data_IF_504253947091
#
_entry.id   IF_504253947091
#
_cell.length_a   1.000
_cell.length_b   1.000
_cell.length_c   1.000
_cell.angle_alpha   90.00
_cell.angle_beta   90.00
_cell.angle_gamma   90.00
#
_symmetry.space_group_name_H-M   'P 1'
#
loop_
_entity.id
_entity.type
_entity.pdbx_description
1 polymer ?
#
# COMPACT_ATOMS: atom_id res chain seq x y z
N UNK A 1 13.04 -1.51 27.45
CA UNK A 1 12.16 0.30 26.90
C UNK A 1 10.98 -0.39 25.97
N UNK A 2 10.03 0.02 26.34
CA UNK A 2 8.72 -0.43 25.60
C UNK A 2 8.15 0.69 24.95
N UNK A 3 7.76 -0.03 23.67
CA UNK A 3 7.00 1.30 22.67
C UNK A 3 5.75 1.05 22.58
N UNK A 4 4.63 1.91 22.61
CA UNK A 4 4.03 2.44 22.27
C UNK A 4 3.28 1.95 20.69
N UNK A 5 2.20 1.13 20.72
CA UNK A 5 1.49 1.39 19.43
C UNK A 5 -0.01 1.74 18.90
N UNK A 6 -0.38 2.67 18.72
CA UNK A 6 -1.74 2.60 18.89
C UNK A 6 -2.81 2.22 17.59
N UNK A 7 -3.83 1.41 17.70
CA UNK A 7 -4.54 0.56 16.41
C UNK A 7 -3.63 -0.76 16.05
N UNK A 8 -4.54 -1.75 15.54
CA UNK A 8 -4.43 -2.83 15.04
C UNK A 8 -4.73 -3.20 13.75
N UNK A 9 -4.45 -2.49 12.70
CA UNK A 9 -4.65 -2.60 11.47
C UNK A 9 -3.19 -3.83 10.95
N UNK A 10 -3.11 -3.79 9.79
CA UNK A 10 -2.15 -4.71 9.19
C UNK A 10 -0.60 -3.60 9.09
N UNK A 11 -0.39 -2.88 9.39
CA UNK A 11 0.73 -1.78 9.28
C UNK A 11 0.91 -1.42 10.33
N UNK A 12 0.18 -1.73 11.95
CA UNK A 12 0.36 -1.67 13.25
C UNK A 12 1.17 -2.65 13.82
N UNK A 13 0.34 -4.59 13.02
CA UNK A 13 1.15 -5.61 13.27
C UNK A 13 2.31 -5.74 12.95
N UNK A 14 2.65 -4.81 11.51
CA UNK A 14 3.98 -5.15 10.74
C UNK A 14 4.81 -4.43 11.18
N UNK A 15 4.49 -3.38 11.63
CA UNK A 15 5.76 -2.30 12.97
C UNK A 15 6.35 -3.37 14.00
N UNK A 16 5.43 -3.59 14.74
CA UNK A 16 4.92 -4.45 16.02
C UNK A 16 6.17 -5.84 15.98
N UNK A 17 5.74 -6.05 14.78
CA UNK A 17 6.67 -7.67 14.77
C UNK A 17 8.12 -6.99 13.98
N UNK A 18 8.02 -6.11 13.35
CA UNK A 18 9.12 -5.45 13.15
C UNK A 18 10.21 -4.86 14.25
N UNK A 19 9.65 -4.26 15.44
CA UNK A 19 10.48 -3.88 17.21
C UNK A 19 10.17 -4.90 17.61
N UNK A 20 9.53 -5.93 17.73
CA UNK A 20 9.81 -7.14 18.74
C UNK A 20 11.33 -7.90 18.15
N UNK A 21 11.34 -8.51 16.72
CA UNK A 21 12.43 -8.59 16.33
C UNK A 21 13.96 -8.23 16.56
N UNK A 22 13.70 -6.77 16.90
CA UNK A 22 14.93 -5.91 17.44
C UNK A 22 15.08 -6.23 18.79
N UNK A 23 14.22 -6.85 19.83
CA UNK A 23 13.83 -7.30 21.00
C UNK A 23 13.39 -5.94 21.82
N UNK A 24 13.00 -5.34 21.46
CA UNK A 24 12.06 -4.05 21.75
C UNK A 24 10.95 -4.51 22.28
N UNK A 25 10.49 -4.58 23.71
CA UNK A 25 9.00 -4.14 23.83
C UNK A 25 8.29 -3.62 23.94
N UNK A 26 6.84 -4.17 22.81
CA UNK A 26 5.77 -3.40 22.20
C UNK A 26 4.19 -3.87 23.26
N UNK A 27 3.86 -2.66 23.44
CA UNK A 27 2.82 -2.76 23.85
C UNK A 27 1.56 -2.19 23.00
N UNK A 28 0.95 -2.96 22.22
CA UNK A 28 -0.06 -2.95 21.17
C UNK A 28 -1.53 -2.46 21.81
N UNK A 29 -1.98 -1.37 21.03
CA UNK A 29 -3.64 -0.52 21.85
C UNK A 29 -4.29 -0.90 20.76
N UNK A 30 -5.48 -1.28 21.07
CA UNK A 30 -6.54 -1.55 20.25
C UNK A 30 -8.14 -1.18 21.08
N UNK A 31 -8.83 -0.93 19.99
CA UNK A 31 -10.36 -0.26 20.53
C UNK A 31 -10.97 -1.32 20.28
N UNK A 32 -10.45 -2.27 19.49
CA UNK A 32 -11.21 -3.41 18.45
C UNK A 32 -10.85 -5.29 19.04
N UNK A 33 -11.94 -5.68 19.75
CA UNK A 33 -11.73 -7.52 19.89
C UNK A 33 -11.19 -7.75 19.38
N UNK A 34 -12.08 -7.62 17.73
CA UNK A 34 -11.98 -8.55 16.70
C UNK A 34 -12.29 -6.85 15.43
N UNK A 35 -10.44 -7.80 14.72
CA UNK A 35 -10.75 -6.52 13.43
C UNK A 35 -11.02 -7.46 12.36
N UNK A 36 -11.56 -7.15 11.72
CA UNK A 36 -12.46 -7.55 10.59
C UNK A 36 -11.23 -7.37 9.43
N UNK A 37 -10.92 -8.25 8.46
CA UNK A 37 -10.41 -7.71 7.06
C UNK A 37 -11.00 -8.39 6.30
N UNK A 38 -11.49 -7.46 5.27
CA UNK A 38 -12.06 -7.62 3.97
C UNK A 38 -11.41 -9.18 3.35
N UNK A 39 -11.41 -10.07 3.44
CA UNK A 39 -11.45 -11.12 2.48
C UNK A 39 -10.49 -11.12 0.80
N UNK A 40 -11.50 -10.08 0.29
CA UNK A 40 -11.59 -9.86 -1.06
C UNK A 40 -10.07 -8.59 -1.31
N UNK A 41 -9.62 -8.24 -0.36
CA UNK A 41 -8.44 -7.12 -0.53
C UNK A 41 -7.54 -7.78 -0.72
N UNK A 42 -6.77 -7.23 -1.74
CA UNK A 42 -5.07 -7.57 -1.72
C UNK A 42 -4.27 -6.58 -1.48
N UNK A 43 -2.94 -6.87 -1.84
CA UNK A 43 -1.96 -6.10 -1.87
C UNK A 43 -0.99 -6.28 -2.80
N UNK A 44 -0.16 -5.55 -3.39
CA UNK A 44 0.60 -5.63 -4.51
C UNK A 44 1.60 -5.17 -3.45
N UNK A 45 3.00 -5.78 -3.44
CA UNK A 45 4.54 -5.73 -2.83
C UNK A 45 5.68 -5.84 -4.21
N UNK A 46 6.44 -5.00 -3.82
CA UNK A 46 7.80 -4.88 -4.80
C UNK A 46 8.74 -6.12 -4.24
N UNK A 47 9.52 -6.08 -5.42
CA UNK A 47 10.56 -7.51 -4.87
C UNK A 47 11.86 -6.91 -3.67
N UNK A 48 12.26 -5.90 -3.65
CA UNK A 48 12.69 -5.07 -2.58
C UNK A 48 12.04 -4.75 -1.28
N UNK A 49 10.68 -4.72 -1.77
CA UNK A 49 9.94 -4.53 -0.26
C UNK A 49 9.80 -6.20 0.46
N UNK A 50 10.07 -7.39 -0.54
CA UNK A 50 9.51 -8.47 0.11
C UNK A 50 10.68 -9.23 0.33
N UNK A 51 11.75 -8.79 -0.06
CA UNK A 51 13.22 -9.05 0.62
C UNK A 51 13.51 -8.77 1.78
N UNK A 52 13.17 -7.03 1.84
CA UNK A 52 13.15 -6.81 3.43
C UNK A 52 12.34 -7.02 4.22
N UNK A 53 10.78 -7.55 4.21
CA UNK A 53 10.05 -8.24 4.71
C UNK A 53 10.58 -9.71 5.51
N UNK A 54 11.31 -10.52 4.32
CA UNK A 54 11.12 -11.73 4.71
C UNK A 54 12.92 -11.83 6.16
N UNK A 55 13.37 -10.27 5.64
CA UNK A 55 15.10 -10.82 6.33
C UNK A 55 14.28 -10.02 7.68
N UNK A 56 13.91 -9.13 7.77
CA UNK A 56 12.97 -7.92 9.10
C UNK A 56 11.99 -8.16 9.85
N UNK A 57 11.34 -8.90 8.94
CA UNK A 57 9.71 -8.50 9.49
C UNK A 57 8.96 -10.15 9.98
N UNK A 58 8.82 -11.06 8.96
CA UNK A 58 8.72 -12.38 9.08
C UNK A 58 8.25 -12.83 7.28
N UNK A 59 8.73 -14.61 7.39
CA UNK A 59 8.74 -15.02 6.08
C UNK A 59 7.46 -14.86 5.21
N UNK A 60 7.03 -14.61 4.11
CA UNK A 60 5.70 -14.43 3.46
C UNK A 60 5.95 -14.89 2.23
N UNK A 61 7.21 -16.04 1.74
CA UNK A 61 7.27 -16.75 0.68
C UNK A 61 5.95 -17.85 0.20
N UNK A 62 5.56 -18.05 1.56
CA UNK A 62 4.42 -19.02 1.35
C UNK A 62 2.67 -18.27 1.23
N UNK A 63 2.71 -16.76 1.02
CA UNK A 63 1.34 -16.47 1.33
C UNK A 63 1.54 -15.71 -0.24
N UNK A 64 2.31 -15.14 -0.66
CA UNK A 64 2.33 -14.75 -1.92
C UNK A 64 2.18 -14.96 -3.18
N UNK A 65 1.89 -14.73 -4.38
CA UNK A 65 1.97 -14.92 -5.54
C UNK A 65 2.90 -14.38 -6.16
N UNK A 66 3.63 -14.75 -6.87
CA UNK A 66 5.05 -13.52 -7.59
C UNK A 66 4.33 -13.44 -9.12
N UNK A 67 4.80 -12.54 -9.46
CA UNK A 67 4.69 -11.92 -11.01
C UNK A 67 5.83 -12.01 -11.89
N UNK A 68 6.15 -12.24 -13.11
CA UNK A 68 7.07 -11.89 -13.97
C UNK A 68 6.78 -10.84 -14.41
N UNK A 69 5.90 -9.91 -14.61
CA UNK A 69 5.17 -8.87 -15.90
C UNK A 69 4.20 -8.47 -15.25
N UNK A 70 4.70 -6.54 -15.69
CA UNK A 70 3.07 -6.33 -15.75
C UNK A 70 3.17 -5.42 -16.79
N UNK A 71 1.80 -5.77 -17.06
CA UNK A 71 1.58 -5.06 -18.69
C UNK A 71 0.85 -3.97 -18.52
N UNK A 72 0.65 -2.83 -19.20
CA UNK A 72 0.04 -1.81 -18.95
C UNK A 72 -0.74 -1.33 -20.89
N UNK A 73 -1.80 -1.15 -20.31
CA UNK A 73 -2.73 -1.15 -21.80
C UNK A 73 -3.20 0.33 -21.81
N UNK A 74 -4.08 1.46 -22.50
CA UNK A 74 -4.30 2.46 -22.74
C UNK A 74 -5.90 1.96 -23.94
N UNK A 75 -6.52 2.39 -23.28
CA UNK A 75 -7.80 2.29 -24.18
C UNK A 75 -8.23 3.48 -25.25
N UNK A 76 -7.25 4.65 -25.16
CA UNK A 76 -6.53 5.49 -26.34
C UNK A 76 -5.93 4.95 -27.09
N UNK A 77 -5.19 3.93 -26.97
CA UNK A 77 -4.36 3.45 -28.46
C UNK A 77 -4.60 2.05 -28.46
N UNK A 78 -6.59 2.00 -28.65
CA UNK A 78 -6.89 0.49 -29.60
C UNK A 78 -6.47 -0.51 -28.36
N UNK A 79 -6.26 -0.42 -27.02
CA UNK A 79 -5.72 -1.61 -26.00
C UNK A 79 -4.30 -1.92 -26.17
N UNK A 80 -3.89 -1.44 -27.56
CA UNK A 80 -2.35 -1.52 -27.50
C UNK A 80 -1.54 -1.11 -26.15
N UNK A 81 -0.50 -2.64 -26.30
CA UNK A 81 0.13 -2.62 -25.11
C UNK A 81 1.06 -0.93 -24.76
N UNK A 82 0.98 -0.46 -24.01
CA UNK A 82 1.52 1.04 -23.58
C UNK A 82 3.43 0.62 -23.14
N UNK A 83 3.21 -0.17 -22.03
CA UNK A 83 4.25 -0.37 -21.12
C UNK A 83 4.60 -2.05 -20.72
N UNK A 84 5.78 -2.42 -20.94
CA UNK A 84 5.87 -3.54 -20.89
C UNK A 84 6.95 -3.96 -19.60
N UNK A 85 6.94 -4.56 -18.25
CA UNK A 85 7.59 -4.99 -17.32
C UNK A 85 8.14 -6.35 -17.38
N UNK A 86 9.41 -6.35 -17.43
CA UNK A 86 9.51 -7.65 -17.32
C UNK A 86 10.82 -8.03 -16.05
N UNK A 87 10.51 -9.18 -15.61
CA UNK A 87 11.86 -9.23 -14.34
C UNK A 87 12.91 -9.63 -15.42
N UNK A 88 14.20 -8.75 -14.52
CA UNK A 88 15.04 -9.73 -15.08
C UNK A 88 15.39 -10.75 -13.97
N UNK A 89 15.08 -11.23 -13.36
CA UNK A 89 15.21 -12.78 -12.11
C UNK A 89 13.53 -13.09 -11.88
N UNK A 90 13.25 -14.15 -12.14
CA UNK A 90 11.62 -15.10 -12.05
C UNK A 90 10.26 -13.93 -11.07
N UNK A 91 11.02 -12.92 -10.47
CA UNK A 91 9.98 -12.57 -9.34
C UNK A 91 9.97 -10.82 -9.93
N UNK A 92 9.03 -9.86 -10.23
CA UNK A 92 8.83 -8.61 -10.59
C UNK A 92 8.30 -7.62 -9.40
N UNK A 93 7.27 -8.68 -9.25
CA UNK A 93 6.33 -8.39 -8.30
C UNK A 93 5.61 -9.30 -7.65
N UNK A 94 4.91 -8.95 -6.53
CA UNK A 94 3.95 -10.43 -5.50
C UNK A 94 2.43 -9.72 -5.17
N UNK A 95 1.47 -10.19 -5.27
CA UNK A 95 0.45 -10.28 -4.74
C UNK A 95 -0.11 -11.10 -3.35
N UNK A 96 -0.39 -10.54 -2.58
CA UNK A 96 -1.04 -11.53 -1.37
C UNK A 96 -2.39 -11.06 -0.66
N UNK A 97 -2.99 -11.52 -0.45
CA UNK A 97 -4.32 -11.52 0.63
C UNK A 97 -4.03 -10.74 1.95
N UNK A 98 -4.56 -9.66 2.08
CA UNK A 98 -4.63 -8.78 3.50
C UNK A 98 -4.77 -9.68 4.95
N UNK A 99 -5.76 -10.56 4.41
CA UNK A 99 -6.46 -11.41 5.95
C UNK A 99 -5.18 -12.27 5.79
N UNK A 100 -4.60 -12.55 5.22
CA UNK A 100 -3.83 -13.75 5.39
C UNK A 100 -2.20 -13.38 5.69
N UNK A 101 -2.15 -12.20 5.60
CA UNK A 101 -0.90 -11.80 6.27
C UNK A 101 -1.08 -11.01 7.72
N UNK A 102 -2.06 -10.80 7.82
CA UNK A 102 -2.41 -10.45 8.87
C UNK A 102 -2.90 -11.38 10.23
N UNK A 103 -2.92 -12.76 9.67
CA UNK A 103 -3.39 -13.71 10.65
C UNK A 103 -2.09 -14.27 10.98
N UNK A 104 -0.78 -14.07 9.73
CA UNK A 104 0.03 -14.43 9.80
C UNK A 104 0.80 -13.80 10.94
N UNK A 105 0.73 -12.61 10.84
CA UNK A 105 1.64 -11.34 11.69
C UNK A 105 0.44 -11.84 13.34
N UNK A 106 -0.56 -11.55 13.41
CA UNK A 106 -1.45 -11.65 15.02
C UNK A 106 -0.75 -13.19 15.54
N UNK A 107 -1.11 -14.24 14.65
CA UNK A 107 -0.54 -15.98 14.90
C UNK A 107 1.19 -15.50 15.93
N UNK A 108 1.85 -15.14 15.15
CA UNK A 108 3.26 -15.12 15.25
C UNK A 108 3.92 -14.28 16.72
N UNK A 109 3.09 -12.93 16.44
CA UNK A 109 3.05 -11.86 17.64
C UNK A 109 2.59 -12.38 18.69
N UNK A 110 1.45 -12.95 18.79
CA UNK A 110 0.68 -13.61 20.04
C UNK A 110 1.97 -14.29 20.48
N UNK A 111 2.51 -14.94 20.33
CA UNK A 111 3.54 -15.91 20.80
C UNK A 111 4.64 -15.27 21.48
N UNK A 112 4.92 -13.85 20.95
CA UNK A 112 6.23 -13.39 21.57
C UNK A 112 6.05 -12.39 22.74
N UNK A 113 7.35 -13.02 23.45
CA UNK A 113 7.40 -12.35 24.45
C UNK A 113 7.54 -11.10 24.51
N UNK A 114 7.66 -9.97 23.62
CA UNK A 114 8.67 -8.36 23.98
C UNK A 114 7.15 -8.05 23.27
N UNK A 115 5.87 -8.50 22.67
CA UNK A 115 4.94 -8.34 22.99
C UNK A 115 3.20 -8.53 23.77
N UNK A 116 3.16 -7.32 23.64
CA UNK A 116 1.82 -6.98 24.56
C UNK A 116 0.31 -6.44 24.21
N UNK A 117 -0.94 -7.33 23.86
CA UNK A 117 -2.10 -6.43 23.46
C UNK A 117 -2.71 -6.24 24.23
N UNK A 118 -3.30 -4.75 24.67
CA UNK A 118 -3.58 -4.23 25.19
C UNK A 118 -5.19 -3.83 24.54
N UNK A 119 -6.25 -3.84 25.11
CA UNK A 119 -7.68 -3.21 24.95
C UNK A 119 -7.95 -2.22 25.94
N UNK A 120 -9.32 -0.96 24.82
CA UNK A 120 -9.43 0.37 25.72
C UNK A 120 -10.48 0.41 25.05
N UNK A 121 -11.36 1.21 25.68
CA UNK A 121 -12.28 1.78 25.20
C UNK A 121 -12.37 3.41 24.33
N UNK A 122 -11.76 4.04 25.21
CA UNK A 122 -11.15 4.83 25.24
C UNK A 122 -9.72 5.62 25.56
N UNK A 123 -8.52 6.24 24.76
CA UNK A 123 -7.72 6.55 24.82
C UNK A 123 -7.32 7.64 26.20
N UNK A 124 -6.70 6.95 27.62
CA UNK A 124 -6.25 8.20 28.23
C UNK A 124 -5.13 8.34 27.88
N UNK A 125 -5.03 9.80 27.88
CA UNK A 125 -3.66 10.71 27.27
C UNK A 125 -2.49 10.03 28.76
N UNK A 126 -3.32 10.85 29.78
CA UNK A 126 -2.13 10.46 31.38
C UNK A 126 -1.06 8.73 31.29
N UNK A 127 -2.17 7.97 30.41
CA UNK A 127 -1.29 6.37 30.36
C UNK A 127 -0.48 6.50 29.45
N UNK A 128 -0.61 7.35 28.04
CA UNK A 128 0.44 7.70 27.25
C UNK A 128 1.81 8.14 27.56
N UNK A 129 1.38 9.09 28.92
CA UNK A 129 2.73 9.92 29.70
C UNK A 129 3.75 8.81 29.99
N UNK A 130 3.38 7.24 30.17
CA UNK A 130 4.18 5.94 30.60
C UNK A 130 5.56 5.65 29.36
N UNK A 131 5.55 6.19 28.12
CA UNK A 131 6.05 5.53 27.38
C UNK A 131 6.69 6.97 26.15
N UNK A 132 8.18 6.54 26.32
CA UNK A 132 8.72 7.60 25.54
C UNK A 132 8.69 7.90 24.22
N UNK A 133 8.26 6.91 23.35
CA UNK A 133 7.77 6.75 22.24
C UNK A 133 6.36 6.65 21.90
N UNK A 134 5.37 6.92 21.47
CA UNK A 134 4.25 6.31 21.00
C UNK A 134 4.01 6.37 19.32
N UNK A 135 4.07 5.26 18.53
CA UNK A 135 4.01 5.16 17.14
C UNK A 135 2.05 5.14 17.05
N UNK A 136 1.56 6.25 16.20
CA UNK A 136 0.23 6.25 16.35
C UNK A 136 -0.27 5.66 14.92
N UNK A 137 -0.88 4.46 14.56
CA UNK A 137 -1.07 4.00 13.48
C UNK A 137 -2.77 3.86 13.64
N UNK A 138 -3.48 4.84 13.81
CA UNK A 138 -5.14 4.51 13.98
C UNK A 138 -5.26 5.77 13.38
N UNK A 139 -6.21 6.34 12.25
CA UNK A 139 -6.37 7.19 11.57
C UNK A 139 -7.61 8.06 12.28
N UNK A 140 -8.57 7.28 13.20
CA UNK A 140 -9.89 7.49 13.93
C UNK A 140 -9.78 7.88 15.32
N UNK A 141 -8.61 7.86 15.98
CA UNK A 141 -8.40 8.02 17.23
C UNK A 141 -8.62 9.42 17.23
N UNK A 142 -8.63 9.78 19.22
CA UNK A 142 -8.98 11.46 19.96
C UNK A 142 -7.37 12.06 19.28
N UNK A 143 -6.31 11.49 19.34
CA UNK A 143 -4.96 11.42 19.08
C UNK A 143 -4.70 12.45 17.38
N UNK A 144 -5.26 11.72 16.46
CA UNK A 144 -5.07 11.95 15.31
C UNK A 144 -6.13 12.99 15.61
N UNK A 145 -6.98 13.06 15.80
CA UNK A 145 -7.98 14.40 15.64
C UNK A 145 -7.33 15.74 16.05
N UNK A 146 -7.00 15.84 17.71
CA UNK A 146 -6.03 16.51 18.35
C UNK A 146 -4.79 17.28 17.39
N UNK A 147 -3.83 16.17 17.18
CA UNK A 147 -2.40 16.60 16.77
C UNK A 147 -2.79 16.58 15.89
N UNK A 148 -3.26 15.47 14.60
CA UNK A 148 -2.42 15.59 13.43
C UNK A 148 -3.16 15.82 12.25
N UNK A 149 -4.66 16.49 12.90
CA UNK A 149 -5.24 17.36 11.66
C UNK A 149 -4.88 18.45 10.59
N UNK A 150 -3.41 18.06 10.66
CA UNK A 150 -2.90 19.66 9.02
C UNK A 150 -2.27 18.42 8.22
N UNK A 151 -3.34 18.33 7.46
CA UNK A 151 -2.86 17.30 6.28
C UNK A 151 -2.99 17.98 4.70
N UNK A 152 -2.36 17.73 3.84
CA UNK A 152 -3.05 17.98 2.73
C UNK A 152 -3.49 16.26 2.09
N UNK A 153 -5.03 17.08 1.56
CA UNK A 153 -5.94 15.98 1.23
C UNK A 153 -6.30 16.17 -0.30
N UNK A 154 -5.82 15.64 -1.36
CA UNK A 154 -6.87 15.46 -2.86
C UNK A 154 -7.85 14.30 -2.95
N UNK A 155 -9.26 14.89 -2.97
CA UNK A 155 -10.06 13.67 -3.44
C UNK A 155 -10.41 13.74 -5.17
N UNK A 156 -9.80 12.18 -5.71
CA UNK A 156 -9.89 12.20 -6.77
C UNK A 156 -11.53 11.93 -7.89
N UNK A 157 -12.93 12.49 -6.78
CA UNK A 157 -13.97 12.30 -7.11
C UNK A 157 -13.86 10.87 -8.17
N UNK A 158 -13.58 10.17 -7.64
CA UNK A 158 -13.48 8.48 -7.87
C UNK A 158 -13.65 7.36 -6.56
N UNK A 159 -14.99 6.26 -7.67
CA UNK A 159 -14.12 5.18 -6.09
C UNK A 159 -13.95 3.92 -6.79
N UNK A 160 -12.85 3.66 -5.51
CA UNK A 160 -12.38 1.88 -6.57
C UNK A 160 -13.34 0.86 -5.86
N UNK A 161 -13.51 -0.12 -6.86
CA UNK A 161 -14.29 -1.33 -6.62
C UNK A 161 -13.49 -2.37 -6.70
N UNK A 162 -13.70 -3.50 -6.08
CA UNK A 162 -12.65 -4.46 -5.70
C UNK A 162 -13.65 -5.97 -5.76
N UNK A 163 -13.17 -6.68 -6.20
CA UNK A 163 -13.93 -7.66 -6.25
C UNK A 163 -12.73 -8.90 -6.84
N UNK A 164 -12.96 -10.31 -6.62
CA UNK A 164 -12.03 -11.54 -6.88
C UNK A 164 -13.00 -12.20 -7.93
N UNK A 165 -12.13 -12.67 -9.08
CA UNK A 165 -12.77 -13.45 -10.45
C UNK A 165 -12.17 -14.73 -9.98
N UNK A 166 -12.82 -15.72 -10.28
CA UNK A 166 -12.72 -17.23 -10.14
C UNK A 166 -12.53 -17.58 -12.14
N UNK A 167 -11.59 -18.36 -12.82
CA UNK A 167 -11.47 -18.33 -13.83
C UNK A 167 -11.11 -20.05 -13.94
N UNK A 168 -11.35 -20.28 -15.61
CA UNK A 168 -9.80 -21.20 -15.91
C UNK A 168 -8.52 -21.11 -15.17
N UNK A 169 -8.04 -22.29 -15.15
CA UNK A 169 -6.58 -21.98 -14.36
C UNK A 169 -5.62 -22.28 -15.86
N UNK A 170 -5.12 -20.95 -16.01
CA UNK A 170 -3.97 -20.75 -16.85
C UNK A 170 -2.87 -20.42 -16.05
N UNK A 171 -1.60 -20.28 -17.02
CA UNK A 171 -0.40 -19.48 -16.54
C UNK A 171 -0.45 -18.34 -16.16
N UNK A 172 -0.65 -17.82 -14.59
CA UNK A 172 -1.08 -15.96 -13.93
C UNK A 172 -0.25 -15.44 -13.68
N UNK A 173 0.94 -15.42 -14.40
CA UNK A 173 2.26 -14.37 -13.60
C UNK A 173 2.31 -13.11 -14.19
N UNK A 174 0.78 -12.30 -14.90
CA UNK A 174 1.77 -11.02 -15.35
C UNK A 174 0.28 -10.61 -14.77
N UNK A 175 0.77 -9.39 -14.33
CA UNK A 175 -0.49 -8.43 -13.67
C UNK A 175 -0.71 -7.35 -14.79
N UNK A 176 -2.02 -7.12 -15.50
CA UNK A 176 -3.01 -6.49 -16.33
C UNK A 176 -3.14 -5.32 -15.91
N UNK A 177 -2.61 -4.19 -16.10
CA UNK A 177 -3.41 -2.38 -15.85
C UNK A 177 -4.13 -1.92 -17.42
N UNK A 178 -5.32 -1.56 -17.50
CA UNK A 178 -5.84 -0.81 -18.19
C UNK A 178 -6.26 0.17 -18.13
N UNK A 179 -5.79 1.49 -18.87
CA UNK A 179 -5.98 2.90 -18.49
C UNK A 179 -7.43 2.66 -19.53
N UNK A 180 -8.69 2.85 -18.75
CA UNK A 180 -9.90 2.77 -19.64
C UNK A 180 -10.59 4.43 -19.39
N UNK A 181 -11.46 4.60 -20.20
CA UNK A 181 -12.51 6.01 -20.55
C UNK A 181 -13.20 6.14 -19.48
N UNK A 182 -13.47 5.12 -18.17
CA UNK A 182 -13.91 5.12 -16.84
C UNK A 182 -12.87 5.16 -15.62
N UNK A 183 -11.58 4.91 -15.94
CA UNK A 183 -10.56 4.78 -15.01
C UNK A 183 -9.71 3.62 -15.41
N UNK A 184 -8.51 3.57 -14.42
CA UNK A 184 -7.95 2.34 -14.02
C UNK A 184 -7.95 1.05 -14.07
N UNK A 185 -8.32 0.25 -14.49
CA UNK A 185 -8.93 -1.13 -14.36
C UNK A 185 -7.49 -2.45 -14.28
N UNK A 186 -7.04 -2.92 -13.10
CA UNK A 186 -6.69 -3.86 -12.85
C UNK A 186 -7.01 -5.15 -12.42
N UNK A 187 -6.25 -5.86 -13.14
CA UNK A 187 -6.68 -7.17 -12.90
C UNK A 187 -5.07 -8.05 -12.16
N UNK A 188 -4.87 -8.26 -11.31
CA UNK A 188 -4.22 -8.74 -10.32
C UNK A 188 -3.93 -10.10 -10.24
N UNK A 189 -3.19 -11.19 -10.36
CA UNK A 189 -3.79 -12.45 -10.58
C UNK A 189 -2.86 -13.04 -8.87
N UNK A 190 -3.59 -13.51 -8.40
CA UNK A 190 -3.50 -14.70 -6.93
C UNK A 190 -3.17 -15.66 -6.72
N UNK A 191 -3.50 -16.56 -7.87
CA UNK A 191 -3.27 -18.35 -8.27
C UNK A 191 -3.61 -18.79 -9.79
N UNK A 192 -3.50 -19.33 -10.32
CA UNK A 192 -3.32 -20.22 -11.28
C UNK A 192 -5.04 -19.70 -11.95
N UNK A 193 -6.46 -19.76 -10.93
CA UNK A 193 -7.44 -20.03 -11.50
C UNK A 193 -8.16 -18.66 -10.53
N UNK A 194 -7.56 -17.71 -9.94
CA UNK A 194 -8.23 -16.72 -9.16
C UNK A 194 -7.62 -15.08 -9.63
N UNK A 195 -7.99 -14.30 -9.42
CA UNK A 195 -7.32 -12.86 -9.84
C UNK A 195 -8.23 -12.04 -8.94
N UNK A 196 -7.93 -10.88 -8.13
CA UNK A 196 -7.94 -10.01 -7.80
C UNK A 196 -8.51 -8.76 -8.95
N UNK A 197 -9.37 -8.05 -8.86
CA UNK A 197 -9.92 -7.39 -9.69
C UNK A 197 -9.94 -5.89 -8.83
N UNK A 198 -9.10 -4.39 -9.25
CA UNK A 198 -9.27 -3.33 -9.03
C UNK A 198 -9.87 -2.15 -9.79
N UNK A 199 -10.70 -1.36 -9.90
CA UNK A 199 -11.45 -0.78 -10.97
C UNK A 199 -11.83 0.53 -10.35
N UNK A 200 -10.50 1.43 -10.64
CA UNK A 200 -10.75 2.90 -10.08
C UNK A 200 -12.00 3.68 -10.94
N UNK A 201 -13.13 3.96 -10.93
CA UNK A 201 -14.17 4.61 -11.96
C UNK A 201 -14.89 5.77 -11.21
N UNK A 202 -13.87 7.09 -11.82
CA UNK A 202 -14.46 8.34 -11.62
C UNK A 202 -16.59 8.57 -11.28
N UNK A 203 -16.65 9.22 -10.53
CA UNK A 203 -18.00 9.79 -9.74
C UNK A 203 -18.70 10.27 -10.73
N UNK A 204 -18.84 10.35 -11.86
CA UNK A 204 -19.43 11.23 -12.58
C UNK A 204 -20.84 10.63 -13.34
N UNK A 205 -19.99 9.50 -13.15
CA UNK A 205 -20.71 8.01 -13.62
C UNK A 205 -20.98 7.32 -12.36
N UNK A 206 -22.41 7.57 -11.97
CA UNK A 206 -23.30 7.01 -10.67
C UNK A 206 -23.67 5.30 -11.36
N UNK A 207 -22.58 4.86 -11.54
CA UNK A 207 -22.70 3.35 -11.46
C UNK A 207 -23.38 2.48 -10.46
N UNK A 208 -24.19 1.41 -11.08
CA UNK A 208 -24.71 0.86 -9.84
C UNK A 208 -23.80 -0.32 -9.98
N UNK A 209 -23.86 -1.30 -8.67
CA UNK A 209 -22.26 -2.42 -9.08
C UNK A 209 -22.40 -3.40 -10.23
N UNK A 210 -23.66 -3.43 -10.27
CA UNK A 210 -24.32 -4.04 -11.95
C UNK A 210 -23.32 -4.04 -12.94
N UNK A 211 -23.52 -2.52 -13.20
CA UNK A 211 -22.93 -1.78 -14.55
C UNK A 211 -21.14 -2.28 -14.02
N UNK A 212 -20.75 -2.59 -12.94
CA UNK A 212 -19.11 -2.38 -12.94
C UNK A 212 -19.16 -3.88 -13.11
N UNK A 213 -19.51 -4.73 -12.97
CA UNK A 213 -19.36 -6.18 -13.02
C UNK A 213 -19.47 -6.41 -14.58
N UNK A 214 -20.81 -6.26 -15.49
CA UNK A 214 -20.21 -5.71 -17.29
C UNK A 214 -19.53 -4.77 -17.69
N UNK A 215 -18.93 -4.07 -16.73
CA UNK A 215 -17.69 -3.45 -17.43
C UNK A 215 -16.37 -4.15 -16.80
N UNK A 216 -16.20 -4.91 -16.50
CA UNK A 216 -15.16 -5.61 -16.05
C UNK A 216 -15.28 -6.69 -16.98
N UNK A 217 -16.09 -7.14 -16.99
CA UNK A 217 -16.43 -8.58 -18.13
C UNK A 217 -16.14 -8.08 -19.24
N UNK A 218 -16.21 -6.89 -20.02
CA UNK A 218 -16.54 -6.06 -20.97
C UNK A 218 -14.92 -5.98 -21.65
N UNK A 219 -14.00 -5.56 -20.46
CA UNK A 219 -12.78 -5.47 -20.61
C UNK A 219 -11.69 -6.33 -20.28
N UNK A 220 -12.06 -7.68 -19.93
CA UNK A 220 -11.68 -8.22 -19.59
C UNK A 220 -11.28 -9.72 -21.15
N UNK A 221 -9.90 -9.45 -21.44
CA UNK A 221 -9.63 -10.57 -22.64
C UNK A 221 -8.55 -11.55 -22.44
N UNK A 222 -8.58 -12.18 -21.04
CA UNK A 222 -7.59 -13.20 -21.10
C UNK A 222 -8.11 -14.19 -20.35
N UNK A 223 -9.17 -14.04 -19.12
CA UNK A 223 -9.86 -14.82 -18.54
C UNK A 223 -11.46 -15.36 -18.88
N UNK A 224 -11.61 -16.74 -18.85
CA UNK A 224 -13.15 -17.46 -18.94
C UNK A 224 -13.50 -16.96 -17.51
N UNK A 225 -13.99 -15.94 -17.25
CA UNK A 225 -14.75 -15.94 -15.57
C UNK A 225 -15.79 -17.30 -15.53
N UNK A 226 -15.53 -17.94 -14.42
CA UNK A 226 -16.62 -18.56 -14.08
C UNK A 226 -17.67 -17.99 -12.85
N UNK A 227 -16.82 -17.76 -11.79
CA UNK A 227 -17.10 -16.31 -11.26
C UNK A 227 -16.87 -15.00 -10.71
N UNK A 228 -17.47 -14.41 -10.21
CA UNK A 228 -17.29 -13.41 -9.07
C UNK A 228 -17.50 -13.23 -8.09
N UNK A 229 -16.84 -12.65 -7.24
CA UNK A 229 -17.00 -12.32 -5.89
C UNK A 229 -17.96 -11.05 -5.68
N UNK A 230 -18.41 -11.39 -4.65
CA UNK A 230 -19.25 -9.85 -4.03
C UNK A 230 -18.07 -8.25 -4.39
N UNK A 231 -18.60 -7.29 -4.93
CA UNK A 231 -17.80 -5.77 -4.90
C UNK A 231 -17.98 -5.41 -3.98
N UNK A 232 -16.96 -5.06 -3.25
CA UNK A 232 -16.62 -3.88 -2.28
C UNK A 232 -16.07 -2.54 -3.15
N UNK A 233 -16.58 -1.56 -2.62
CA UNK A 233 -16.24 -0.12 -3.26
C UNK A 233 -15.70 0.93 -1.88
N UNK A 234 -14.38 1.97 -2.01
CA UNK A 234 -14.68 2.84 -0.99
C UNK A 234 -14.23 3.88 -1.74
N UNK A 235 -14.04 5.03 -1.69
CA UNK A 235 -13.77 6.41 -1.54
C UNK A 235 -12.48 6.53 -1.92
N UNK A 236 -11.79 7.20 -3.21
CA UNK A 236 -10.41 7.51 -3.57
C UNK A 236 -9.75 8.76 -2.97
N UNK A 237 -9.11 8.93 -2.38
CA UNK A 237 -8.40 10.27 -1.67
C UNK A 237 -6.94 10.15 -1.49
N UNK A 238 -6.24 11.00 -2.03
CA UNK A 238 -4.34 11.29 -1.17
C UNK A 238 -4.92 11.52 -0.04
N UNK A 239 -3.83 11.71 0.91
CA UNK A 239 -3.33 12.33 1.92
C UNK A 239 -2.07 12.40 2.18
N UNK A 240 -1.43 13.49 2.57
CA UNK A 240 0.18 13.47 2.69
C UNK A 240 0.05 15.11 4.26
N UNK A 241 1.05 13.81 5.44
CA UNK A 241 0.41 14.64 6.82
C UNK A 241 1.68 16.03 6.86
N UNK A 242 1.15 17.08 6.89
CA UNK A 242 2.04 18.34 7.51
C UNK A 242 3.30 17.90 8.25
N UNK A 243 2.84 17.47 9.32
CA UNK A 243 3.85 17.01 10.34
C UNK A 243 3.59 15.63 10.93
N UNK A 244 4.97 15.13 11.05
CA UNK A 244 4.71 13.34 10.95
C UNK A 244 5.00 12.78 12.60
N UNK A 245 4.79 13.96 13.93
CA UNK A 245 5.14 13.79 15.20
C UNK A 245 4.12 15.38 15.60
N UNK A 246 3.82 14.64 16.87
CA UNK A 246 3.69 16.37 17.76
C UNK A 246 3.97 15.30 19.62
N UNK A 247 5.34 16.28 19.98
CA UNK A 247 6.40 15.63 21.28
C UNK A 247 7.02 14.09 20.77
N UNK A 248 6.41 13.29 22.11
CA UNK A 248 6.88 11.50 21.92
C UNK A 248 5.61 10.77 20.55
N UNK A 249 4.69 11.56 20.29
CA UNK A 249 3.87 10.68 19.17
C UNK A 249 4.07 10.89 17.99
N UNK A 250 4.76 9.74 17.37
CA UNK A 250 5.31 9.80 15.50
C UNK A 250 3.97 8.91 14.79
N UNK A 251 2.88 10.18 14.32
CA UNK A 251 1.58 9.11 13.21
C UNK A 251 2.40 7.92 12.15
N UNK A 252 1.81 6.82 11.88
CA UNK A 252 2.61 6.36 10.86
C UNK A 252 1.55 5.41 10.14
N UNK A 253 1.72 4.70 8.59
CA UNK A 253 1.20 4.30 7.61
C UNK A 253 -0.27 4.95 7.70
N UNK A 254 -1.10 4.47 7.24
CA UNK A 254 -1.97 5.46 6.51
C UNK A 254 -2.38 6.35 6.93
N UNK A 255 -1.82 7.24 8.33
CA UNK A 255 -2.14 8.53 8.95
C UNK A 255 -1.25 9.62 7.93
N UNK A 256 0.31 9.03 7.94
CA UNK A 256 1.36 9.74 7.40
C UNK A 256 1.08 9.86 5.75
N UNK A 257 0.64 9.35 5.00
CA UNK A 257 0.44 9.34 3.93
C UNK A 257 -0.60 8.31 3.04
N UNK A 258 -1.37 8.51 1.90
CA UNK A 258 -2.42 8.03 1.30
C UNK A 258 -2.30 7.90 0.02
N UNK A 259 -2.13 7.51 -1.11
CA UNK A 259 -2.22 7.51 -2.31
C UNK A 259 -3.19 6.51 -2.88
N UNK A 260 -3.33 7.21 -4.22
CA UNK A 260 -4.25 6.71 -5.33
C UNK A 260 -3.28 4.96 -5.77
N UNK A 261 -4.41 3.73 -5.59
CA UNK A 261 -4.39 2.56 -5.67
C UNK A 261 -3.24 2.20 -6.73
N UNK A 262 -2.61 3.19 -8.20
CA UNK A 262 -2.40 2.92 -8.78
C UNK A 262 -0.74 1.75 -8.35
N UNK A 263 -0.97 0.88 -9.56
CA UNK A 263 0.46 -0.14 -8.76
C UNK A 263 0.35 -0.78 -7.50
N UNK A 264 -0.37 -0.33 -6.63
CA UNK A 264 -0.50 -1.68 -5.36
C UNK A 264 0.30 -0.45 -4.00
N UNK A 265 1.00 0.91 -4.91
CA UNK A 265 2.06 1.62 -3.83
C UNK A 265 2.05 1.96 -2.35
N UNK A 266 0.27 1.78 -2.23
CA UNK A 266 0.24 2.39 -0.55
C UNK A 266 0.95 1.24 0.28
N UNK A 267 0.93 0.17 0.69
CA UNK A 267 1.49 -0.75 1.67
C UNK A 267 3.40 -0.87 1.41
N UNK A 268 3.41 -0.84 -0.27
CA UNK A 268 4.91 -0.72 -0.06
C UNK A 268 5.80 0.75 0.50
N UNK A 269 5.09 2.10 0.16
CA UNK A 269 5.54 2.84 1.16
C UNK A 269 5.60 2.91 2.72
N UNK A 270 4.57 2.46 3.13
CA UNK A 270 4.40 1.88 4.79
C UNK A 270 5.44 0.89 4.87
N UNK A 271 5.74 0.10 4.18
CA UNK A 271 6.79 -0.86 4.57
C UNK A 271 8.61 -0.11 4.21
N UNK A 272 8.82 0.78 3.62
CA UNK A 272 9.80 1.77 3.66
C UNK A 272 9.98 2.34 4.74
N UNK A 273 8.96 3.30 4.77
CA UNK A 273 8.97 3.87 6.40
C UNK A 273 9.09 2.86 7.78
N UNK A 274 8.46 1.67 7.83
CA UNK A 274 9.07 0.81 8.56
C UNK A 274 10.93 0.73 8.13
N UNK A 275 11.14 0.48 7.36
CA UNK A 275 12.65 0.13 7.14
C UNK A 275 13.65 1.52 7.76
N UNK A 276 13.11 2.34 7.18
CA UNK A 276 14.01 3.78 7.75
C UNK A 276 13.50 3.38 9.10
N UNK A 277 12.87 4.08 9.92
CA UNK A 277 12.54 3.74 11.68
C UNK A 277 12.88 3.03 12.11
N UNK A 278 13.33 1.55 11.43
CA UNK A 278 14.33 0.89 11.93
C UNK A 278 15.74 0.97 12.05
N UNK A 279 15.97 1.75 11.13
CA UNK A 279 17.23 2.39 11.04
C UNK A 279 17.53 3.46 11.46
N UNK A 280 16.99 4.15 12.39
CA UNK A 280 16.86 5.21 13.38
C UNK A 280 16.97 4.96 14.41
N UNK A 281 16.27 3.79 14.46
CA UNK A 281 16.30 3.38 15.92
C UNK A 281 17.38 2.40 16.36
N UNK A 282 18.03 1.41 15.27
CA UNK A 282 18.85 0.76 15.24
C UNK A 282 20.18 1.75 15.64
N UNK A 283 20.37 2.64 14.55
CA UNK A 283 21.41 3.28 15.11
C UNK A 283 21.75 4.24 17.16
N UNK A 284 20.58 4.52 17.34
CA UNK A 284 20.37 5.25 18.73
C UNK A 284 20.36 4.25 19.45
N UNK A 285 20.18 3.03 19.41
CA UNK A 285 20.14 1.63 20.13
C UNK A 285 21.79 1.39 20.38
N UNK A 286 22.57 1.67 18.99
CA UNK A 286 23.79 1.13 18.61
C UNK A 286 25.24 2.09 19.29
N UNK A 287 24.06 3.25 19.66
CA UNK A 287 24.92 4.66 20.59
C UNK A 287 24.42 4.68 21.71
N UNK A 288 23.65 3.40 22.71
CA UNK A 288 23.43 3.22 23.78
C UNK A 288 22.08 4.26 24.22
N UNK A 289 21.49 5.35 22.82
CA UNK A 289 20.77 6.16 23.11
C UNK A 289 19.30 5.67 23.77
N UNK A 290 18.39 6.99 24.04
CA UNK A 290 16.90 6.41 24.65
C UNK A 290 16.15 6.40 23.47
N UNK A 291 14.65 5.67 22.85
CA UNK A 291 14.28 5.84 21.73
C UNK A 291 13.00 6.98 22.39
N UNK A 292 13.33 8.01 22.03
CA UNK A 292 12.73 9.52 23.10
C UNK A 292 12.03 9.97 21.54
N UNK A 293 11.50 11.27 22.24
CA UNK A 293 11.34 12.19 20.61
C UNK A 293 12.00 12.30 19.99
N UNK A 294 13.06 12.19 20.14
CA UNK A 294 14.59 12.54 18.89
C UNK A 294 14.49 11.96 17.64
N UNK A 295 13.98 10.28 17.66
CA UNK A 295 13.45 9.29 17.39
C UNK A 295 12.68 9.78 15.80
N UNK A 296 11.55 10.54 16.77
CA UNK A 296 10.81 10.84 15.86
C UNK A 296 10.89 12.25 14.80
N UNK A 297 11.70 13.16 15.05
CA UNK A 297 12.45 14.07 14.26
C UNK A 297 13.22 13.48 13.33
N UNK A 298 14.46 12.78 13.52
CA UNK A 298 14.99 12.17 12.48
C UNK A 298 14.18 11.50 11.80
N UNK A 299 13.04 10.43 12.10
CA UNK A 299 12.71 10.08 10.94
C UNK A 299 12.04 10.73 9.84
N UNK A 300 11.08 11.80 10.44
CA UNK A 300 10.76 12.81 9.61
C UNK A 300 11.27 13.19 9.00
N UNK A 301 12.49 13.80 9.06
CA UNK A 301 13.54 14.73 8.36
C UNK A 301 13.96 13.37 7.28
N UNK A 302 14.60 12.05 7.56
CA UNK A 302 14.80 11.08 6.58
C UNK A 302 13.87 10.83 6.04
N UNK A 303 12.52 11.24 6.24
CA UNK A 303 11.57 10.59 4.96
C UNK A 303 10.21 11.06 4.74
N UNK A 304 10.26 12.46 5.00
CA UNK A 304 8.96 13.35 4.87
C UNK A 304 9.06 14.20 3.49
N UNK A 305 10.35 14.24 2.72
CA UNK A 305 10.57 14.70 1.66
C UNK A 305 10.41 13.64 0.17
N UNK A 306 10.83 12.69 0.68
CA UNK A 306 10.65 11.11 0.33
C UNK A 306 9.02 10.82 -0.26
N UNK A 307 8.49 10.41 0.75
CA UNK A 307 6.99 10.49 0.97
C UNK A 307 6.09 11.78 0.13
N UNK A 308 6.58 12.62 0.22
CA UNK A 308 5.42 13.47 -0.45
C UNK A 308 5.97 13.53 -2.05
N UNK A 309 7.51 13.65 -2.29
CA UNK A 309 7.67 13.85 -4.04
C UNK A 309 7.13 12.88 -4.37
N UNK A 310 6.97 11.06 -3.62
CA UNK A 310 6.42 9.67 -4.58
C UNK A 310 5.21 10.00 -4.61
N UNK A 311 4.13 10.15 -3.28
CA UNK A 311 3.00 10.38 -3.31
C UNK A 311 2.73 11.53 -4.89
N UNK A 312 3.06 12.69 -4.74
CA UNK A 312 2.83 13.63 -5.92
C UNK A 312 3.03 13.18 -7.10
N UNK A 313 4.09 12.71 -7.43
CA UNK A 313 4.46 11.92 -8.73
C UNK A 313 3.24 10.50 -8.79
N UNK A 314 3.00 9.64 -8.32
CA UNK A 314 1.73 9.10 -8.56
C UNK A 314 0.43 9.71 -8.73
N UNK A 315 0.11 11.18 -7.89
CA UNK A 315 -1.19 11.79 -8.32
C UNK A 315 -0.65 12.64 -9.57
N UNK A 316 0.26 12.87 -9.74
CA UNK A 316 0.27 13.55 -11.27
C UNK A 316 -0.11 12.60 -12.45
N UNK A 317 0.97 11.24 -12.36
CA UNK A 317 0.93 10.28 -13.06
C UNK A 317 -1.14 10.18 -13.17
N UNK A 318 -1.89 10.13 -12.31
CA UNK A 318 -3.26 9.98 -11.87
C UNK A 318 -3.56 10.88 -13.42
N UNK A 319 -2.71 12.20 -13.17
CA UNK A 319 -3.78 13.46 -13.51
C UNK A 319 -3.41 13.39 -14.67
N UNK A 320 -2.16 13.13 -15.43
CA UNK A 320 -1.94 13.01 -16.98
C UNK A 320 -3.08 12.36 -17.64
N UNK A 321 -3.42 10.87 -17.00
CA UNK A 321 -4.38 10.01 -17.65
C UNK A 321 -5.95 10.67 -17.56
N UNK A 322 -6.39 11.19 -16.70
CA UNK A 322 -7.47 11.98 -16.51
C UNK A 322 -7.44 13.25 -17.42
N UNK A 323 -6.48 13.79 -17.51
CA UNK A 323 -6.61 15.09 -18.43
C UNK A 323 -6.19 13.92 -20.12
N UNK A 324 -5.67 13.06 -20.69
CA UNK A 324 -5.45 12.47 -21.81
C UNK A 324 -7.50 12.18 -21.98
N UNK A 325 -7.73 11.09 -20.97
CA UNK A 325 -9.22 10.84 -21.26
C UNK A 325 -10.31 12.21 -21.66
N UNK A 326 -10.06 13.20 -21.08
CA UNK A 326 -11.18 14.41 -21.14
C UNK A 326 -10.57 14.62 -22.65
N UNK A 327 -9.53 14.78 -22.88
CA UNK A 327 -9.15 15.02 -24.44
C UNK A 327 -9.40 14.38 -25.34
N UNK A 328 -9.54 12.91 -25.05
CA UNK A 328 -9.83 12.18 -26.04
C UNK A 328 -8.80 11.97 -27.41
N UNK A 329 -7.58 12.46 -26.80
CA UNK A 329 -6.15 12.18 -27.77
C UNK A 329 -5.48 11.30 -27.20
N UNK A 330 -4.88 10.20 -27.47
CA UNK A 330 -3.93 9.03 -27.40
C UNK A 330 -2.25 9.64 -27.35
N UNK A 331 -2.43 11.03 -27.20
CA UNK A 331 -1.17 11.92 -27.51
C UNK A 331 -0.10 11.42 -25.90
N UNK A 332 -0.40 11.37 -25.11
CA UNK A 332 0.32 10.71 -23.80
C UNK A 332 1.09 9.51 -23.47
N UNK A 333 -0.58 8.43 -24.34
CA UNK A 333 -0.24 7.18 -24.35
C UNK A 333 0.54 7.00 -25.14
N UNK A 334 0.63 7.45 -26.41
CA UNK A 334 1.43 6.92 -27.31
C UNK A 334 3.06 7.71 -26.83
N UNK A 335 3.27 8.75 -26.64
CA UNK A 335 4.10 9.38 -25.69
C UNK A 335 5.56 8.72 -25.15
N UNK A 336 4.36 8.13 -24.01
CA UNK A 336 5.11 6.92 -23.08
C UNK A 336 5.31 5.74 -23.52
N UNK A 337 4.48 5.19 -24.48
CA UNK A 337 4.83 3.89 -25.99
C UNK A 337 6.10 4.42 -25.72
N UNK A 338 6.36 5.37 -26.61
CA UNK A 338 7.69 5.31 -26.93
C UNK A 338 8.92 5.57 -26.49
N UNK A 339 8.45 5.96 -24.76
CA UNK A 339 9.62 6.26 -24.26
C UNK A 339 10.15 5.10 -23.47
N UNK A 340 8.73 4.48 -23.40
CA UNK A 340 8.85 2.84 -22.61
C UNK A 340 9.46 1.54 -23.33
N UNK A 341 9.74 2.05 -24.70
CA UNK A 341 10.47 1.03 -25.55
C UNK A 341 11.89 1.85 -25.41
N UNK A 342 12.29 2.43 -24.80
CA UNK A 342 14.22 3.27 -24.38
C UNK A 342 14.31 2.12 -23.24
N UNK A 343 15.12 1.17 -23.39
CA UNK A 343 15.60 0.48 -22.43
C UNK A 343 16.11 0.90 -20.79
N UNK A 344 16.78 2.07 -21.34
CA UNK A 344 17.11 2.86 -19.96
C UNK A 344 15.97 3.77 -19.25
N UNK A 345 15.19 4.18 -20.12
CA UNK A 345 13.70 4.81 -19.42
C UNK A 345 13.21 3.56 -18.92
N UNK A 346 12.99 2.48 -19.31
CA UNK A 346 11.86 1.61 -18.64
C UNK A 346 12.71 1.22 -17.42
N UNK A 347 13.72 0.56 -17.42
CA UNK A 347 15.19 0.46 -16.38
C UNK A 347 14.57 1.37 -15.32
N UNK A 348 14.72 3.13 -15.34
CA UNK A 348 14.54 4.02 -14.33
C UNK A 348 13.06 3.92 -13.66
N UNK A 349 12.21 3.58 -14.79
CA UNK A 349 10.55 3.80 -13.91
C UNK A 349 10.56 2.09 -13.32
N UNK A 350 10.96 1.06 -13.81
CA UNK A 350 11.13 -0.02 -13.05
C UNK A 350 11.50 0.19 -11.38
N UNK A 351 13.00 0.45 -11.55
CA UNK A 351 14.01 1.27 -10.02
C UNK A 351 12.71 2.11 -9.28
N UNK A 352 12.18 2.92 -9.55
CA UNK A 352 11.49 4.24 -9.31
C UNK A 352 9.81 3.08 -8.48
N UNK A 353 9.00 2.56 -9.50
CA UNK A 353 8.21 1.59 -9.09
C UNK A 353 8.90 0.41 -8.03
N UNK A 354 10.15 -0.24 -7.84
CA UNK A 354 10.14 -0.75 -7.10
C UNK A 354 11.05 -0.52 -5.85
N UNK A 355 11.60 0.55 -5.69
CA UNK A 355 12.73 0.90 -4.73
C UNK A 355 12.20 2.98 -4.16
N UNK A 356 11.34 3.31 -4.97
CA UNK A 356 10.58 4.40 -4.54
C UNK A 356 12.11 5.51 -5.27
N UNK A 357 11.91 6.98 -4.52
CA UNK A 357 12.87 7.79 -5.31
C UNK A 357 13.79 7.48 -4.58
N UNK A 358 15.17 7.77 -5.18
CA UNK A 358 16.11 7.42 -4.73
C UNK A 358 17.02 8.44 -4.75
N UNK A 359 16.94 9.45 -3.92
CA UNK A 359 17.99 10.73 -3.40
C UNK A 359 18.71 10.01 -2.13
#
# INVERSE_FOLDING_TARGET
MTVCILGNGLTALTLAKALVNCEIDVDLFSNKKNYKINPSRTIGVTKNNIDFFNKNIININKIIWKLKKIEIFSENLNNDKMINFKASNDQLFSILKNHRLYKLLEKDLSKNRFFKLKFYKEINLSLLNKYELIINCDPSNLITNRYFSKKIVKKYKSKAYTTIISHDSVINDTAIQTFTKNGPLAFLPISNNKTSIVYSVYSSNDLKKKNIEQLIKDKNFKYNIRKMEKIDSFELKSLNLRSYYHKNILAFGDLLHKVHPLAGQGFNMTIRDIENLLEVIKKKLDFGLSLDSSVNLDFQTKTKHKNLIFSSGIDFIQELFNIERKMKTGFLSKTVKTFSNYPPINKMFSKIADKGILF
#
